data_IF_140905407318
#
_entry.id   IF_140905407318
#
_cell.length_a   1.000
_cell.length_b   1.000
_cell.length_c   1.000
_cell.angle_alpha   90.00
_cell.angle_beta   90.00
_cell.angle_gamma   90.00
#
_symmetry.space_group_name_H-M   'P 1'
#
loop_
_entity.id
_entity.type
_entity.pdbx_description
1 polymer ?
#
# COMPACT_ATOMS: atom_id res chain seq x y z
N UNK A 1 -14.39 14.40 -6.33
CA UNK A 1 -14.61 15.38 -7.57
C UNK A 1 -13.25 16.37 -7.32
N UNK A 2 -12.43 16.53 -6.16
CA UNK A 2 -10.97 17.51 -6.34
C UNK A 2 -10.07 16.65 -7.41
N UNK A 3 -9.98 15.26 -7.07
CA UNK A 3 -8.73 14.24 -7.77
C UNK A 3 -9.21 14.51 -9.64
N UNK A 4 -10.64 14.06 -9.43
CA UNK A 4 -10.68 14.02 -11.15
C UNK A 4 -10.77 15.11 -11.82
N UNK A 5 -10.82 16.62 -11.18
CA UNK A 5 -10.73 18.00 -11.84
C UNK A 5 -8.79 18.17 -11.44
N UNK A 6 -8.49 17.75 -10.67
CA UNK A 6 -6.92 17.56 -10.63
C UNK A 6 -6.21 16.55 -12.16
N UNK A 7 -6.83 15.80 -12.24
CA UNK A 7 -6.70 14.91 -13.45
C UNK A 7 -6.95 15.18 -14.80
N UNK A 8 -8.07 15.87 -15.09
CA UNK A 8 -8.29 16.46 -15.99
C UNK A 8 -7.16 17.90 -16.06
N UNK A 9 -6.38 17.82 -16.02
CA UNK A 9 -5.21 19.35 -15.88
C UNK A 9 -3.93 18.16 -16.72
N UNK A 10 -3.85 17.12 -16.50
CA UNK A 10 -2.97 16.02 -17.30
C UNK A 10 -3.51 15.15 -18.46
N UNK A 11 -5.11 15.18 -18.34
CA UNK A 11 -5.36 13.98 -19.49
C UNK A 11 -6.74 14.98 -19.92
N UNK A 12 -7.37 14.07 -21.23
CA UNK A 12 -8.63 14.43 -21.89
C UNK A 12 -10.12 13.59 -21.54
N UNK A 13 -10.21 14.40 -19.93
CA UNK A 13 -11.98 13.33 -19.43
C UNK A 13 -12.58 14.55 -19.40
N UNK A 14 -13.45 13.56 -20.64
CA UNK A 14 -14.77 14.69 -20.96
C UNK A 14 -15.82 14.96 -19.59
N UNK A 15 -16.55 15.43 -19.85
CA UNK A 15 -17.50 16.08 -18.75
C UNK A 15 -18.55 14.73 -18.47
N UNK A 16 -18.81 14.45 -19.82
CA UNK A 16 -19.60 12.70 -19.86
C UNK A 16 -19.12 11.75 -18.98
N UNK A 17 -18.21 11.62 -19.40
CA UNK A 17 -16.56 10.27 -18.22
C UNK A 17 -17.04 10.95 -16.94
N UNK A 18 -16.56 11.62 -16.53
CA UNK A 18 -16.85 12.64 -15.32
C UNK A 18 -18.16 12.37 -14.98
N UNK A 19 -19.29 12.59 -15.70
CA UNK A 19 -20.54 12.28 -15.24
C UNK A 19 -20.68 10.76 -14.88
N UNK A 20 -20.40 10.09 -15.55
CA UNK A 20 -20.30 8.28 -15.56
C UNK A 20 -19.70 8.27 -14.04
N UNK A 21 -18.74 8.87 -14.13
CA UNK A 21 -17.77 8.21 -12.90
C UNK A 21 -18.41 8.31 -11.40
N UNK A 22 -18.88 9.55 -11.64
CA UNK A 22 -19.49 10.05 -10.29
C UNK A 22 -20.76 9.42 -9.89
N UNK A 23 -21.53 8.54 -11.06
CA UNK A 23 -22.81 8.37 -11.01
C UNK A 23 -22.77 6.99 -10.86
N UNK A 24 -21.97 6.30 -11.30
CA UNK A 24 -21.39 5.07 -10.83
C UNK A 24 -21.21 4.78 -9.28
N UNK A 25 -20.51 5.83 -8.57
CA UNK A 25 -20.36 6.11 -7.36
C UNK A 25 -21.85 6.96 -6.28
N UNK A 26 -22.47 6.92 -6.88
CA UNK A 26 -23.82 6.75 -6.32
C UNK A 26 -24.43 5.44 -6.11
N UNK A 27 -24.08 4.42 -6.02
CA UNK A 27 -24.89 3.19 -5.56
C UNK A 27 -25.20 2.96 -4.14
N UNK A 28 -25.96 2.47 -4.19
CA UNK A 28 -26.91 1.73 -3.09
C UNK A 28 -26.34 0.38 -2.63
N UNK A 29 -26.25 0.26 -1.86
CA UNK A 29 -25.89 -1.53 -1.08
C UNK A 29 -27.40 -1.95 -0.61
N UNK A 30 -27.91 -3.09 -0.93
CA UNK A 30 -29.14 -3.73 -1.00
C UNK A 30 -28.59 -5.20 -0.33
N UNK A 31 -29.71 -5.43 0.66
CA UNK A 31 -29.40 -6.88 1.53
C UNK A 31 -31.20 -7.32 1.82
N UNK A 32 -31.52 -8.54 1.43
CA UNK A 32 -32.86 -8.76 1.82
C UNK A 32 -34.23 -7.32 0.76
N UNK A 33 -33.97 -7.16 -0.47
CA UNK A 33 -34.49 -6.46 -0.71
C UNK A 33 -34.84 -4.82 0.00
N UNK A 34 -33.92 -4.92 0.95
CA UNK A 34 -33.58 -3.24 1.60
C UNK A 34 -32.59 -2.65 1.17
N UNK A 35 -32.55 -1.28 0.82
CA UNK A 35 -31.49 -0.72 1.08
C UNK A 35 -30.82 -0.08 2.30
N UNK A 36 -29.52 -0.38 2.29
CA UNK A 36 -28.75 -0.08 3.32
C UNK A 36 -27.99 1.82 3.53
N UNK A 37 -28.13 2.47 4.47
CA UNK A 37 -27.67 4.13 3.86
C UNK A 37 -26.50 3.78 5.34
N UNK A 38 -25.03 4.61 4.81
CA UNK A 38 -24.56 5.14 5.83
C UNK A 38 -25.14 5.39 7.07
N UNK A 39 -24.30 4.88 8.26
CA UNK A 39 -25.17 5.20 9.98
C UNK A 39 -24.80 6.69 10.23
N UNK A 40 -24.03 7.41 9.01
CA UNK A 40 -23.72 8.51 9.77
C UNK A 40 -24.65 9.81 9.24
N UNK A 41 -26.08 9.83 8.96
CA UNK A 41 -26.97 10.98 9.74
C UNK A 41 -27.52 11.47 8.75
N UNK A 42 -27.19 11.41 7.12
CA UNK A 42 -27.51 12.21 5.95
C UNK A 42 -28.22 11.40 5.11
N UNK A 43 -29.32 11.56 4.77
CA UNK A 43 -30.20 10.44 3.66
C UNK A 43 -29.24 10.56 2.24
N UNK A 44 -28.23 11.71 1.95
CA UNK A 44 -27.69 12.33 0.89
C UNK A 44 -26.29 11.75 1.12
N UNK A 45 -25.83 10.96 2.31
CA UNK A 45 -24.19 10.46 2.09
C UNK A 45 -24.21 9.03 1.21
N UNK A 46 -23.36 9.18 0.29
CA UNK A 46 -23.29 8.10 0.10
C UNK A 46 -21.99 7.09 0.37
N UNK A 47 -21.98 5.83 0.62
CA UNK A 47 -21.03 5.04 0.70
C UNK A 47 -19.59 5.57 -0.08
N UNK A 48 -18.64 5.45 0.86
CA UNK A 48 -17.02 5.70 0.40
C UNK A 48 -17.23 4.38 -0.57
N UNK A 49 -16.11 4.53 -1.16
CA UNK A 49 -14.95 3.72 -2.14
C UNK A 49 -15.15 1.90 -1.31
N UNK A 50 -16.00 1.33 -1.93
CA UNK A 50 -16.10 -0.14 -1.33
C UNK A 50 -15.17 -0.96 -1.54
N UNK A 51 -15.06 -1.70 -0.79
CA UNK A 51 -13.71 -2.77 -0.82
C UNK A 51 -14.70 -4.24 -1.55
N UNK A 52 -14.09 -4.21 -3.03
CA UNK A 52 -14.63 -5.69 -4.16
C UNK A 52 -15.47 -4.71 -5.50
N UNK A 53 -15.53 -3.41 -4.82
CA UNK A 53 -16.43 -2.82 -6.30
C UNK A 53 -15.04 -2.69 -7.52
N UNK A 54 -15.43 -3.13 -8.77
CA UNK A 54 -15.01 -3.68 -9.93
C UNK A 54 -13.67 -1.78 -10.01
N UNK A 55 -14.09 -0.38 -9.90
CA UNK A 55 -13.24 0.63 -9.81
C UNK A 55 -12.57 1.25 -8.56
N UNK A 56 -13.08 0.54 -7.56
CA UNK A 56 -12.55 0.52 -5.99
C UNK A 56 -10.74 1.26 -6.03
N UNK A 57 -10.04 0.01 -7.01
CA UNK A 57 -8.99 0.38 -6.61
C UNK A 57 -8.35 1.68 -7.55
N UNK A 58 -9.06 1.91 -8.64
CA UNK A 58 -8.47 2.71 -9.67
C UNK A 58 -9.21 3.95 -8.73
N UNK A 59 -9.68 4.23 -8.21
CA UNK A 59 -10.22 5.50 -7.54
C UNK A 59 -9.63 5.86 -6.45
N UNK A 60 -9.34 4.60 -5.74
CA UNK A 60 -8.41 5.00 -4.41
C UNK A 60 -7.04 5.31 -4.80
N UNK A 61 -6.49 4.98 -6.15
CA UNK A 61 -5.28 4.98 -6.29
C UNK A 61 -4.78 6.73 -7.08
N UNK A 62 -6.49 7.30 -7.72
CA UNK A 62 -6.22 8.40 -8.11
C UNK A 62 -6.30 9.62 -7.05
N UNK A 63 -7.07 9.02 -6.09
CA UNK A 63 -7.12 9.69 -4.86
C UNK A 63 -5.85 9.72 -3.99
N UNK A 64 -5.14 8.55 -4.20
CA UNK A 64 -3.66 8.79 -3.56
C UNK A 64 -2.95 9.66 -4.44
N UNK A 65 -3.04 9.55 -5.43
CA UNK A 65 -1.72 10.10 -6.39
C UNK A 65 -2.79 11.53 -6.44
N UNK A 66 -3.56 11.99 -6.17
CA UNK A 66 -3.77 13.62 -6.11
C UNK A 66 -3.40 13.99 -4.59
N UNK A 67 -3.80 13.43 -3.62
CA UNK A 67 -2.87 13.64 -2.19
C UNK A 67 -1.32 13.89 -2.30
N UNK A 68 -0.98 13.11 -3.04
CA UNK A 68 1.02 12.87 -3.20
C UNK A 68 1.09 13.93 -4.00
N UNK A 69 0.40 14.59 -5.08
CA UNK A 69 0.76 15.96 -5.27
C UNK A 69 0.38 17.51 -4.35
N UNK A 70 -0.58 17.19 -3.71
CA UNK A 70 -0.54 18.22 -2.75
C UNK A 70 0.59 18.27 -1.57
N UNK A 71 0.45 17.12 -0.88
CA UNK A 71 1.96 16.61 -0.55
C UNK A 71 3.63 17.20 -1.31
N UNK A 72 3.79 17.29 -2.27
CA UNK A 72 4.91 17.32 -2.79
C UNK A 72 5.54 18.90 -3.26
N UNK A 73 4.22 19.61 -2.34
CA UNK A 73 4.09 21.12 -2.66
C UNK A 73 5.13 21.65 -1.58
N UNK A 74 5.69 20.79 -0.62
CA UNK A 74 6.50 21.16 0.22
C UNK A 74 7.19 20.52 1.06
N UNK A 75 6.73 18.40 0.11
CA UNK A 75 8.06 17.90 1.21
C UNK A 75 8.45 17.53 -0.19
N UNK A 76 9.87 16.55 -0.55
CA UNK A 76 10.27 16.13 -1.86
C UNK A 76 9.71 14.95 -2.25
N UNK A 77 9.50 14.74 -3.15
CA UNK A 77 8.72 13.61 -3.96
C UNK A 77 9.21 12.88 -3.65
N UNK A 78 10.83 12.11 -3.83
CA UNK A 78 10.97 11.20 -2.96
C UNK A 78 11.80 10.83 -1.65
N UNK A 79 11.01 11.72 -0.99
CA UNK A 79 11.05 11.61 0.61
C UNK A 79 9.90 10.75 0.82
N UNK A 80 8.75 10.34 -0.13
CA UNK A 80 7.50 10.24 0.76
C UNK A 80 6.68 9.52 -0.49
N UNK A 81 5.88 8.44 0.28
CA UNK A 81 5.36 7.39 -0.44
C UNK A 81 3.66 7.03 0.25
N UNK A 82 2.47 6.75 -0.61
CA UNK A 82 1.33 6.19 -0.17
C UNK A 82 1.25 4.40 -0.38
N UNK A 83 0.69 3.79 -0.31
CA UNK A 83 0.11 2.47 -0.59
C UNK A 83 -1.58 2.45 0.41
N UNK A 84 -2.33 2.80 -0.67
CA UNK A 84 -3.68 2.72 0.09
C UNK A 84 -3.92 3.33 0.78
N UNK A 85 -4.00 2.90 2.34
CA UNK A 85 -4.26 3.81 3.24
C UNK A 85 -2.93 4.03 4.30
N UNK A 86 -1.91 3.37 3.68
CA UNK A 86 -0.66 3.11 4.57
C UNK A 86 0.77 4.45 4.08
N UNK A 87 0.85 5.18 4.84
CA UNK A 87 2.02 6.09 4.29
C UNK A 87 3.49 6.13 5.07
N UNK A 88 4.42 6.58 4.46
CA UNK A 88 5.64 6.80 4.80
C UNK A 88 6.17 7.80 4.16
N UNK A 89 7.37 8.73 5.46
CA UNK A 89 7.97 9.70 4.89
C UNK A 89 9.20 9.89 5.67
N UNK A 90 9.68 10.48 5.27
CA UNK A 90 11.84 10.10 5.50
C UNK A 90 11.54 11.40 5.14
N UNK A 91 12.19 12.12 6.42
CA UNK A 91 12.89 13.45 6.63
C UNK A 91 13.74 13.54 7.31
N UNK A 92 15.37 15.02 7.08
CA UNK A 92 15.60 15.18 7.53
C UNK A 92 15.51 16.67 8.18
N UNK A 93 15.68 16.71 9.87
CA UNK A 93 15.39 17.83 10.31
C UNK A 93 15.20 17.96 11.74
N UNK A 94 15.02 19.55 12.32
CA UNK A 94 15.23 18.99 13.69
C UNK A 94 13.42 19.23 14.33
N UNK A 95 13.28 18.76 15.57
CA UNK A 95 11.98 18.87 15.42
C UNK A 95 11.29 19.61 15.57
N UNK A 96 11.39 20.63 15.57
CA UNK A 96 10.49 22.21 15.34
C UNK A 96 9.93 21.36 14.04
N UNK A 97 11.12 21.43 13.14
CA UNK A 97 10.82 21.29 11.35
C UNK A 97 10.16 20.05 10.98
N UNK A 98 10.17 19.05 11.87
CA UNK A 98 9.39 17.80 11.99
C UNK A 98 7.83 17.70 12.41
N UNK A 99 7.74 18.72 13.31
CA UNK A 99 6.62 18.98 14.04
C UNK A 99 5.66 19.88 12.98
N UNK A 100 6.26 20.67 12.47
CA UNK A 100 5.85 21.87 10.92
C UNK A 100 5.26 20.97 9.94
N UNK A 101 6.19 20.00 9.65
CA UNK A 101 5.72 18.81 7.80
C UNK A 101 5.17 17.93 8.49
N UNK A 102 4.46 17.73 9.81
CA UNK A 102 3.24 17.04 10.60
C UNK A 102 2.21 17.73 10.46
N UNK A 103 1.99 18.90 10.91
CA UNK A 103 0.80 19.54 10.71
C UNK A 103 0.02 20.28 9.47
N UNK A 104 1.33 20.40 8.46
CA UNK A 104 1.35 20.79 6.90
C UNK A 104 -0.01 19.29 6.33
N UNK A 105 0.70 17.90 6.53
CA UNK A 105 0.18 17.06 6.46
C UNK A 105 -0.82 16.68 6.98
N UNK A 106 -1.18 16.76 8.25
CA UNK A 106 -3.05 16.81 8.72
C UNK A 106 -3.72 18.01 7.79
N UNK A 107 -3.56 19.00 7.52
CA UNK A 107 -4.17 20.18 6.87
C UNK A 107 -4.60 19.85 5.60
N UNK A 108 -3.71 18.72 5.04
CA UNK A 108 -3.80 18.41 3.25
C UNK A 108 -4.88 17.58 3.27
N UNK A 109 -4.77 16.60 4.34
CA UNK A 109 -5.74 14.99 4.64
C UNK A 109 -7.02 16.10 5.21
N UNK A 110 -7.06 17.00 6.22
CA UNK A 110 -8.47 17.86 6.56
C UNK A 110 -8.85 18.38 5.39
N UNK A 111 -8.11 19.06 4.44
CA UNK A 111 -8.54 20.04 3.62
C UNK A 111 -9.36 19.08 2.51
N UNK A 112 -9.15 17.82 2.50
CA UNK A 112 -9.83 16.69 1.34
C UNK A 112 -10.81 15.63 2.42
N UNK A 113 -10.67 16.53 3.75
CA UNK A 113 -12.20 15.29 4.43
C UNK A 113 -11.97 13.86 4.90
N UNK A 114 -10.28 13.78 4.93
CA UNK A 114 -9.88 12.71 5.19
C UNK A 114 -9.10 13.03 6.83
N UNK A 115 -9.36 11.66 7.59
CA UNK A 115 -8.47 11.15 8.76
C UNK A 115 -7.35 10.84 8.25
N UNK A 116 -5.95 11.35 8.94
CA UNK A 116 -4.36 10.52 9.43
C UNK A 116 -4.52 10.42 10.66
N UNK A 117 -3.73 9.45 11.07
CA UNK A 117 -3.18 9.29 11.88
C UNK A 117 -1.49 9.24 11.93
N UNK A 118 -0.72 10.37 12.62
CA UNK A 118 0.78 9.89 12.57
C UNK A 118 1.36 8.88 13.20
N UNK A 119 1.78 7.86 13.56
CA UNK A 119 1.75 6.62 14.23
C UNK A 119 3.12 6.76 15.36
N UNK A 120 4.12 7.49 14.51
CA UNK A 120 5.47 7.34 15.03
C UNK A 120 6.29 8.21 14.33
N UNK A 121 7.10 9.28 15.04
CA UNK A 121 8.41 10.24 14.35
C UNK A 121 9.61 9.47 15.07
N UNK A 122 10.12 8.04 14.20
CA UNK A 122 11.33 7.23 15.04
C UNK A 122 12.71 6.73 14.31
N UNK A 123 12.93 6.75 14.23
CA UNK A 123 14.71 6.13 13.27
C UNK A 123 14.17 4.77 12.65
N UNK A 124 13.56 3.70 13.83
CA UNK A 124 13.16 2.56 13.03
C UNK A 124 11.46 2.35 13.35
N UNK A 125 10.86 1.88 12.06
CA UNK A 125 9.68 1.82 11.94
C UNK A 125 9.56 0.52 11.21
N UNK A 126 8.28 -0.04 10.87
CA UNK A 126 7.54 -0.97 10.08
C UNK A 126 6.75 -0.03 9.07
N UNK A 127 6.44 -0.72 7.75
CA UNK A 127 6.07 0.02 6.95
C UNK A 127 5.94 -1.41 5.47
N UNK A 128 4.69 -1.61 5.41
CA UNK A 128 3.94 -2.62 4.91
C UNK A 128 4.59 -4.15 5.33
N UNK A 129 5.61 -4.61 4.14
CA UNK A 129 6.33 -6.03 4.75
C UNK A 129 7.86 -5.28 5.13
N UNK A 130 8.16 -4.39 5.30
CA UNK A 130 9.63 -3.78 5.59
C UNK A 130 9.79 -3.43 6.86
N UNK A 131 11.03 -4.13 7.57
CA UNK A 131 11.20 -2.90 8.79
C UNK A 131 12.58 -2.34 8.22
N UNK A 132 12.63 -0.91 8.71
CA UNK A 132 13.32 0.07 8.27
C UNK A 132 13.94 0.42 9.54
N UNK A 133 15.50 0.48 9.90
CA UNK A 133 16.11 1.31 10.77
C UNK A 133 17.47 1.83 9.87
N UNK A 134 17.32 3.41 10.28
CA UNK A 134 18.17 4.01 10.01
C UNK A 134 19.26 4.24 11.03
N UNK A 135 19.29 3.93 11.98
CA UNK A 135 20.35 4.07 12.74
C UNK A 135 21.56 3.30 12.54
N UNK A 136 20.83 2.05 11.75
CA UNK A 136 21.88 0.82 11.48
C UNK A 136 22.35 1.06 10.33
N UNK A 137 21.33 1.73 9.43
CA UNK A 137 21.11 1.53 7.89
C UNK A 137 20.77 0.24 6.98
N UNK A 138 19.92 -0.32 7.65
CA UNK A 138 19.49 -1.55 7.53
C UNK A 138 18.38 -1.73 7.64
N UNK A 139 17.72 -2.31 6.08
CA UNK A 139 16.31 -2.82 6.32
C UNK A 139 16.00 -4.14 5.92
N UNK A 140 15.05 -4.84 6.57
CA UNK A 140 14.56 -6.23 6.65
C UNK A 140 13.23 -6.60 6.36
N UNK A 141 13.22 -7.88 5.91
CA UNK A 141 11.72 -8.37 5.77
C UNK A 141 10.87 -8.27 7.52
N UNK A 142 9.56 -7.68 6.94
CA UNK A 142 8.71 -7.43 8.20
C UNK A 142 7.50 -8.64 8.41
N UNK A 143 7.29 -9.18 9.37
CA UNK A 143 6.08 -9.97 9.49
C UNK A 143 5.46 -9.49 10.58
N UNK A 144 4.05 -9.65 11.04
CA UNK A 144 3.33 -8.99 12.40
C UNK A 144 3.77 -9.85 13.34
N UNK A 145 3.60 -9.58 14.48
CA UNK A 145 4.06 -10.55 15.57
C UNK A 145 2.60 -11.74 15.64
N UNK A 146 3.10 -13.11 15.27
CA UNK A 146 2.22 -14.13 15.54
C UNK A 146 1.33 -14.25 14.39
N UNK A 147 1.65 -13.79 13.10
CA UNK A 147 1.43 -14.02 11.61
C UNK A 147 2.20 -15.41 11.01
N UNK A 148 1.22 -16.35 10.77
CA UNK A 148 1.71 -17.23 10.19
C UNK A 148 1.74 -17.59 8.81
N UNK A 149 2.87 -16.94 8.16
CA UNK A 149 2.59 -17.13 6.26
C UNK A 149 2.40 -18.09 5.79
N UNK A 150 1.28 -18.01 5.20
CA UNK A 150 0.84 -19.08 4.79
C UNK A 150 0.83 -18.93 2.70
N UNK A 151 0.72 -19.84 2.45
CA UNK A 151 0.89 -20.10 0.28
C UNK A 151 -0.18 -20.52 -0.03
N UNK A 152 -0.28 -20.90 -1.12
CA UNK A 152 -1.48 -21.47 -1.80
C UNK A 152 -0.88 -22.56 -1.82
N UNK A 153 -1.78 -23.47 -1.23
CA UNK A 153 -1.46 -25.36 -1.70
C UNK A 153 -0.60 -25.80 -2.59
N UNK A 154 0.20 -26.46 -2.84
CA UNK A 154 0.62 -27.37 -3.82
C UNK A 154 -0.20 -28.23 -4.61
N UNK A 155 -1.03 -28.55 -4.18
CA UNK A 155 -2.21 -29.59 -4.12
C UNK A 155 -3.44 -28.80 -4.93
N UNK A 156 -3.33 -27.56 -4.92
CA UNK A 156 -4.71 -26.13 -5.24
C UNK A 156 -4.95 -26.27 -6.34
N UNK A 157 -6.27 -26.38 -7.29
CA UNK A 157 -6.61 -25.88 -8.60
C UNK A 157 -6.04 -24.84 -9.35
N UNK A 158 -5.22 -24.12 -8.65
CA UNK A 158 -4.68 -22.82 -9.47
C UNK A 158 -4.01 -23.15 -10.95
N UNK A 159 -3.43 -22.79 -11.75
CA UNK A 159 -2.99 -22.82 -13.20
C UNK A 159 -1.37 -23.53 -12.31
N UNK A 160 -1.14 -24.27 -13.11
CA UNK A 160 0.57 -25.06 -13.05
C UNK A 160 1.73 -23.87 -12.97
N UNK A 161 1.17 -22.85 -13.80
CA UNK A 161 2.50 -21.51 -13.84
C UNK A 161 2.69 -20.86 -12.91
N UNK A 162 1.38 -20.54 -12.30
CA UNK A 162 1.57 -19.99 -11.00
C UNK A 162 2.23 -20.64 -9.63
N UNK A 163 1.73 -22.14 -9.46
CA UNK A 163 2.46 -22.92 -8.68
C UNK A 163 4.11 -22.90 -8.60
N UNK A 164 4.10 -22.97 -10.05
CA UNK A 164 5.66 -23.21 -10.34
C UNK A 164 6.51 -22.10 -10.03
N UNK A 165 6.10 -21.11 -10.30
CA UNK A 165 6.55 -19.78 -10.24
C UNK A 165 6.62 -18.91 -8.82
N UNK A 166 5.97 -19.68 -8.20
CA UNK A 166 5.51 -19.44 -6.19
C UNK A 166 6.88 -19.14 -5.72
N UNK A 167 7.61 -20.08 -5.96
CA UNK A 167 9.23 -20.30 -4.90
C UNK A 167 9.83 -19.12 -5.28
N UNK A 168 10.11 -19.21 -6.96
CA UNK A 168 11.08 -18.39 -6.96
C UNK A 168 10.45 -16.48 -6.95
N UNK A 169 9.35 -16.79 -6.92
CA UNK A 169 8.66 -15.25 -6.62
C UNK A 169 8.72 -14.56 -5.13
N UNK A 170 8.45 -15.40 -4.54
CA UNK A 170 8.70 -15.19 -2.67
C UNK A 170 10.42 -15.17 -2.22
N UNK A 171 11.57 -15.98 -3.05
CA UNK A 171 12.68 -15.60 -3.05
C UNK A 171 13.03 -14.52 -3.72
N UNK A 172 12.93 -14.17 -4.89
CA UNK A 172 12.88 -12.76 -5.15
C UNK A 172 12.32 -11.72 -4.49
N UNK A 173 10.98 -11.55 -3.87
CA UNK A 173 10.43 -10.43 -3.22
C UNK A 173 11.77 -10.59 -1.82
N UNK A 174 12.19 -11.49 -1.14
CA UNK A 174 12.45 -11.53 0.16
C UNK A 174 14.29 -11.00 -0.34
N UNK A 175 14.21 -11.38 -1.11
CA UNK A 175 15.74 -10.55 -1.73
C UNK A 175 15.75 -9.13 -2.05
N UNK A 176 14.93 -8.66 -2.18
CA UNK A 176 14.65 -6.90 -2.61
C UNK A 176 14.13 -6.68 -1.22
N UNK A 177 13.28 -7.44 -0.34
CA UNK A 177 13.26 -6.92 1.11
C UNK A 177 14.63 -7.12 2.05
N UNK A 178 15.76 -7.47 1.49
CA UNK A 178 16.50 -7.52 2.78
C UNK A 178 17.80 -6.56 1.50
N UNK A 179 18.45 -5.90 2.88
CA UNK A 179 19.37 -4.52 2.22
C UNK A 179 21.05 -6.02 1.89
N UNK A 180 21.03 -6.50 2.34
CA UNK A 180 21.92 -7.70 2.40
C UNK A 180 21.40 -9.30 2.38
N UNK A 181 23.18 -9.90 1.33
CA UNK A 181 22.10 -11.55 1.75
C UNK A 181 22.92 -11.85 3.07
N UNK A 182 23.69 -11.36 4.02
CA UNK A 182 23.09 -11.69 5.82
C UNK A 182 21.68 -11.22 6.10
N UNK A 183 21.37 -10.49 6.06
CA UNK A 183 19.93 -10.30 6.27
C UNK A 183 18.88 -11.26 5.36
N UNK A 184 18.72 -11.43 4.42
CA UNK A 184 18.37 -12.25 3.62
C UNK A 184 18.14 -13.75 4.80
N UNK A 185 19.77 -14.15 4.87
CA UNK A 185 20.06 -15.68 5.23
C UNK A 185 19.27 -15.93 6.88
N UNK A 186 19.17 -14.39 7.33
CA UNK A 186 18.83 -14.79 8.83
C UNK A 186 17.11 -14.87 8.36
N UNK A 187 16.51 -13.96 7.72
CA UNK A 187 15.08 -14.31 7.77
C UNK A 187 14.53 -15.71 6.65
N UNK A 188 15.78 -16.44 5.81
CA UNK A 188 15.16 -17.02 4.96
C UNK A 188 14.26 -18.34 5.02
N UNK A 189 14.58 -19.21 6.60
CA UNK A 189 13.74 -20.09 7.13
C UNK A 189 12.45 -20.40 7.24
N UNK A 190 12.21 -19.20 7.61
CA UNK A 190 10.71 -19.14 8.21
C UNK A 190 9.76 -18.52 6.57
N UNK A 191 10.63 -18.44 6.12
CA UNK A 191 9.68 -18.63 4.24
C UNK A 191 10.48 -19.95 3.49
N UNK A 192 10.93 -20.39 3.73
CA UNK A 192 11.51 -22.03 3.63
C UNK A 192 10.07 -23.24 4.16
N UNK A 193 10.10 -22.95 5.35
CA UNK A 193 9.31 -23.87 6.11
C UNK A 193 8.15 -23.44 5.60
N UNK A 194 7.13 -22.28 5.63
CA UNK A 194 6.19 -21.57 5.13
C UNK A 194 6.28 -22.26 3.30
N UNK A 195 6.69 -22.38 2.58
CA UNK A 195 6.41 -22.78 1.32
C UNK A 195 6.68 -24.74 1.64
N UNK A 196 7.14 -25.12 2.95
CA UNK A 196 7.33 -27.04 2.78
C UNK A 196 5.78 -26.54 3.59
N UNK A 197 5.18 -26.28 4.31
CA UNK A 197 4.40 -26.50 4.89
C UNK A 197 2.93 -26.15 4.06
N UNK A 198 3.13 -25.49 2.84
CA UNK A 198 2.06 -24.96 1.54
C UNK A 198 2.48 -26.74 0.33
N UNK A 199 3.27 -27.61 0.81
CA UNK A 199 3.23 -29.04 0.30
C UNK A 199 4.31 -28.65 -1.13
N UNK A 200 5.08 -27.30 -1.28
CA UNK A 200 6.35 -27.37 -1.93
C UNK A 200 7.68 -27.90 -1.47
N UNK A 201 8.39 -28.77 -2.56
CA UNK A 201 9.94 -29.41 -2.49
C UNK A 201 10.17 -29.23 -3.54
N UNK A 202 11.74 -29.44 -3.74
CA UNK A 202 12.80 -29.25 -4.26
C UNK A 202 13.02 -27.58 -4.93
N UNK A 203 12.87 -26.51 -4.14
CA UNK A 203 12.70 -25.29 -4.93
C UNK A 203 14.12 -25.09 -3.95
N UNK A 204 15.20 -23.99 -5.32
CA UNK A 204 16.06 -23.19 -4.45
C UNK A 204 15.15 -22.04 -4.36
N UNK A 205 16.57 -21.75 -2.54
CA UNK A 205 16.01 -20.59 -1.75
C UNK A 205 17.09 -19.74 -1.45
N UNK A 206 18.08 -18.83 -3.02
CA UNK A 206 19.12 -18.23 -2.94
C UNK A 206 19.09 -16.91 -2.73
N UNK A 207 19.50 -16.64 -2.33
CA UNK A 207 19.72 -14.54 -2.38
C UNK A 207 19.98 -14.37 -3.94
N UNK A 208 18.82 -13.13 -4.32
CA UNK A 208 19.68 -12.67 -5.88
C UNK A 208 19.54 -11.28 -5.47
N UNK A 209 21.01 -11.02 -6.31
CA UNK A 209 21.32 -9.11 -6.13
C UNK A 209 20.60 -8.42 -6.92
N UNK A 210 20.32 -7.68 -6.37
CA UNK A 210 19.66 -6.32 -6.69
C UNK A 210 20.22 -5.82 -8.00
N UNK A 211 19.60 -5.84 -9.63
CA UNK A 211 20.14 -5.60 -10.69
C UNK A 211 19.80 -4.25 -10.05
N UNK A 212 21.25 -3.06 -10.21
CA UNK A 212 21.20 -1.81 -10.43
C UNK A 212 20.65 -1.34 -11.30
N UNK A 213 19.25 -0.62 -11.22
CA UNK A 213 19.15 -0.18 -12.49
C UNK A 213 20.35 1.30 -12.83
N UNK A 214 20.92 1.33 -14.04
CA UNK A 214 21.79 2.45 -14.47
C UNK A 214 20.55 3.45 -14.65
#
# INVERSE_FOLDING_TARGET
MKAINWAKEFTEIKDIETAAILNARNTFLFKNNQSWVKKTGNEEENFDVSMGSMDSSECSDLVGLYILSELSKFIDKDSFGLYKDDGIIATIGSGPEIERIKKQIIVVFKNNEMKIEIGCTCMRTDFLDLQIDLERNVYEPYSKPNHNIRYIDASSNRPPIVKKNLPSMIVKRISNLSCSKEVFDKHKEKYINALKESGFINFNFEYQEKKTKK
#
